data_IF_239174698127
#
_entry.id   IF_239174698127
#
_cell.length_a   1.000
_cell.length_b   1.000
_cell.length_c   1.000
_cell.angle_alpha   90.00
_cell.angle_beta   90.00
_cell.angle_gamma   90.00
#
_symmetry.space_group_name_H-M   'P 1'
#
loop_
_entity.id
_entity.type
_entity.pdbx_description
1 polymer ?
#
# COMPACT_ATOMS: atom_id res chain seq x y z
N UNK A 1 -2.31 -17.49 -17.03
CA UNK A 1 -2.61 -17.11 -15.75
C UNK A 1 -3.63 -16.07 -16.27
N UNK A 2 -4.72 -16.10 -16.16
CA UNK A 2 -5.48 -14.86 -15.95
C UNK A 2 -5.72 -14.23 -15.04
N UNK A 3 -4.89 -12.81 -14.85
CA UNK A 3 -4.87 -11.68 -13.86
C UNK A 3 -6.46 -11.28 -13.10
N UNK A 4 -6.73 -11.78 -12.11
CA UNK A 4 -7.93 -11.51 -11.56
C UNK A 4 -8.10 -10.38 -10.88
N UNK A 5 -9.15 -9.51 -11.52
CA UNK A 5 -8.73 -7.83 -10.89
C UNK A 5 -9.39 -7.62 -9.35
N UNK A 6 -9.93 -9.02 -8.58
CA UNK A 6 -9.93 -9.47 -7.13
C UNK A 6 -8.72 -9.34 -6.22
N UNK A 7 -7.55 -9.94 -6.60
CA UNK A 7 -6.45 -9.97 -7.11
C UNK A 7 -5.67 -9.15 -6.63
N UNK A 8 -5.73 -8.29 -7.77
CA UNK A 8 -4.94 -7.58 -8.21
C UNK A 8 -4.46 -6.25 -6.80
N UNK A 9 -5.50 -5.96 -6.03
CA UNK A 9 -5.20 -4.88 -5.07
C UNK A 9 -4.30 -5.43 -3.90
N UNK A 10 -4.84 -6.47 -3.45
CA UNK A 10 -4.16 -7.71 -2.69
C UNK A 10 -2.50 -7.39 -2.70
N UNK A 11 -2.40 -7.95 -4.10
CA UNK A 11 -0.63 -7.86 -4.76
C UNK A 11 0.20 -6.71 -4.75
N UNK A 12 -1.07 -5.63 -5.15
CA UNK A 12 -0.22 -4.64 -4.96
C UNK A 12 0.21 -4.49 -3.85
N UNK A 13 -1.05 -4.33 -2.75
CA UNK A 13 -0.85 -3.61 -1.54
C UNK A 13 0.36 -4.44 -0.76
N UNK A 14 0.86 -6.15 -1.05
CA UNK A 14 1.81 -6.54 -0.39
C UNK A 14 3.22 -5.57 -1.35
N UNK A 15 3.27 -5.68 -2.28
CA UNK A 15 3.98 -5.05 -3.28
C UNK A 15 4.87 -3.49 -2.45
N UNK A 16 3.81 -2.61 -2.58
CA UNK A 16 3.88 -1.15 -1.76
C UNK A 16 4.26 -1.43 -0.50
N UNK A 17 4.16 -2.01 0.95
CA UNK A 17 4.35 -1.97 1.81
C UNK A 17 6.00 -2.64 1.78
N UNK A 18 6.04 -3.43 1.14
CA UNK A 18 7.86 -4.47 0.29
C UNK A 18 8.19 -2.86 0.32
N UNK A 19 8.02 -2.23 -0.47
CA UNK A 19 8.94 -1.06 -1.26
C UNK A 19 9.11 0.13 -0.26
N UNK A 20 7.95 -0.04 0.57
CA UNK A 20 8.12 1.06 1.91
C UNK A 20 9.09 0.62 3.15
N UNK A 21 9.14 -0.99 3.03
CA UNK A 21 10.46 -1.24 4.19
C UNK A 21 11.69 -1.37 3.34
N UNK A 22 11.26 -1.81 2.54
CA UNK A 22 12.88 -1.58 1.87
C UNK A 22 13.08 0.25 1.76
N UNK A 23 12.44 0.88 1.66
CA UNK A 23 12.75 2.47 1.51
C UNK A 23 13.12 3.07 3.09
N UNK A 24 12.50 2.80 3.86
CA UNK A 24 12.97 2.70 5.35
C UNK A 24 14.03 2.10 5.78
N UNK A 25 14.52 1.06 5.42
CA UNK A 25 16.05 0.39 5.52
C UNK A 25 16.56 0.92 5.29
N UNK A 26 17.27 1.67 3.88
CA UNK A 26 18.17 1.90 3.11
C UNK A 26 18.14 3.60 3.86
N UNK A 27 17.19 4.10 3.88
CA UNK A 27 17.48 5.43 4.90
C UNK A 27 17.87 5.75 6.01
N UNK A 28 17.39 4.28 7.02
CA UNK A 28 17.76 4.43 8.14
C UNK A 28 19.11 3.78 8.16
N UNK A 29 19.74 3.01 7.19
CA UNK A 29 21.16 2.55 7.25
C UNK A 29 21.95 3.67 6.46
N UNK A 30 21.21 4.51 5.61
CA UNK A 30 22.27 5.65 5.17
C UNK A 30 22.03 6.60 6.54
N UNK A 31 21.57 6.92 7.52
CA UNK A 31 21.81 7.39 8.39
C UNK A 31 22.68 7.44 9.66
N UNK A 32 23.16 6.06 9.50
CA UNK A 32 24.09 5.58 9.72
C UNK A 32 25.69 6.26 9.43
N UNK A 33 25.43 6.27 8.05
CA UNK A 33 26.91 6.90 7.31
C UNK A 33 27.29 8.32 7.34
N UNK A 34 28.03 8.90 7.44
CA UNK A 34 28.88 9.99 7.15
C UNK A 34 28.50 10.93 5.76
N UNK A 35 27.67 10.20 5.37
CA UNK A 35 28.01 10.51 3.56
C UNK A 35 26.11 11.13 4.07
N UNK A 36 25.22 10.97 4.43
CA UNK A 36 24.11 11.52 4.91
C UNK A 36 23.80 12.87 6.05
N UNK A 37 24.25 14.06 5.15
CA UNK A 37 23.93 15.30 6.04
C UNK A 37 22.56 15.33 5.67
N UNK A 38 21.92 16.47 6.44
CA UNK A 38 20.73 16.98 6.67
C UNK A 38 20.09 17.07 5.16
N UNK A 39 20.44 17.86 4.54
CA UNK A 39 20.27 18.51 3.18
C UNK A 39 19.67 17.52 2.29
N UNK A 40 20.78 16.55 2.36
CA UNK A 40 20.98 14.96 1.72
C UNK A 40 19.73 14.06 2.15
N UNK A 41 19.45 14.24 3.25
CA UNK A 41 18.36 13.37 3.96
C UNK A 41 16.94 14.12 3.86
N UNK A 42 16.71 15.21 3.32
CA UNK A 42 15.48 16.09 2.53
C UNK A 42 15.13 15.42 1.28
N UNK A 43 16.24 15.87 0.68
CA UNK A 43 16.55 15.29 -0.71
C UNK A 43 15.11 13.59 -0.87
N UNK A 44 16.10 13.15 -0.44
CA UNK A 44 15.51 11.33 -0.31
C UNK A 44 14.61 11.52 0.38
N UNK A 45 14.27 12.35 1.56
CA UNK A 45 12.77 12.28 1.80
C UNK A 45 11.80 12.63 1.26
N UNK A 46 11.93 13.80 0.45
CA UNK A 46 11.35 14.06 -0.36
C UNK A 46 11.29 13.52 -1.99
N UNK A 47 11.73 12.93 -2.04
CA UNK A 47 12.19 11.65 -3.56
C UNK A 47 10.85 10.44 -3.14
N UNK A 48 10.97 10.11 -1.87
CA UNK A 48 10.33 9.29 -1.80
C UNK A 48 8.94 9.27 -1.38
N UNK A 49 8.46 10.47 -0.57
CA UNK A 49 6.97 10.69 -0.61
C UNK A 49 6.63 11.13 -2.13
N UNK A 50 7.37 11.92 -2.99
CA UNK A 50 7.16 11.86 -4.64
C UNK A 50 6.70 10.38 -5.30
N UNK A 51 7.58 9.31 -4.81
CA UNK A 51 7.28 7.78 -5.28
C UNK A 51 5.86 7.70 -4.66
N UNK A 52 5.68 7.66 -2.96
CA UNK A 52 4.66 7.11 -2.60
C UNK A 52 3.34 7.85 -2.73
N UNK A 53 3.48 9.28 -2.97
CA UNK A 53 2.20 9.92 -3.94
C UNK A 53 1.66 8.93 -4.75
N UNK A 54 3.03 8.78 -5.86
CA UNK A 54 2.73 8.38 -7.49
C UNK A 54 2.02 6.85 -7.21
N UNK A 55 2.61 6.15 -6.34
CA UNK A 55 2.27 4.61 -5.62
C UNK A 55 0.68 4.87 -5.50
N UNK A 56 0.59 6.02 -4.29
CA UNK A 56 -0.38 6.10 -3.33
C UNK A 56 -2.01 5.95 -4.72
N UNK A 57 -1.58 6.49 -5.72
CA UNK A 57 -3.26 6.87 -6.45
C UNK A 57 -3.23 5.68 -7.61
N UNK A 58 -2.06 4.71 -7.45
CA UNK A 58 -2.13 2.96 -8.42
C UNK A 58 -3.25 2.71 -7.67
N UNK A 59 -2.49 2.73 -5.98
CA UNK A 59 -3.77 1.86 -5.20
C UNK A 59 -4.58 2.04 -4.89
N UNK A 60 -5.21 3.24 -4.80
CA UNK A 60 -6.49 3.44 -4.52
C UNK A 60 -7.07 3.25 -6.50
N UNK A 61 -6.65 3.43 -7.47
CA UNK A 61 -7.45 2.95 -8.53
C UNK A 61 -7.91 1.20 -8.45
N UNK A 62 -6.67 1.07 -8.03
CA UNK A 62 -7.17 -0.78 -8.01
C UNK A 62 -7.97 -0.75 -6.98
N UNK A 63 -7.98 -0.46 -5.61
CA UNK A 63 -9.34 -0.87 -5.02
C UNK A 63 -10.83 -0.30 -5.03
N UNK A 64 -10.75 1.17 -6.28
CA UNK A 64 -11.74 1.50 -6.58
C UNK A 64 -12.38 0.35 -7.66
N UNK A 65 -11.91 0.72 -8.72
CA UNK A 65 -12.23 -0.73 -9.40
C UNK A 65 -12.33 -2.08 -9.19
N UNK A 66 -11.85 -2.35 -8.38
CA UNK A 66 -11.82 -3.94 -7.53
C UNK A 66 -13.41 -3.99 -6.86
N UNK A 67 -13.75 -2.29 -6.34
CA UNK A 67 -14.69 -2.26 -5.17
C UNK A 67 -15.83 -2.65 -6.44
N UNK A 68 -16.02 -2.32 -7.53
CA UNK A 68 -17.36 -2.16 -8.29
C UNK A 68 -17.54 -3.68 -8.97
N UNK A 69 -16.02 -3.83 -8.78
CA UNK A 69 -16.71 -5.69 -9.14
C UNK A 69 -16.63 -6.71 -8.39
N UNK A 70 -16.64 -6.48 -6.92
CA UNK A 70 -16.56 -7.09 -5.96
C UNK A 70 -18.20 -6.77 -5.04
N UNK A 71 -19.14 -6.06 -5.35
CA UNK A 71 -20.45 -5.80 -4.84
C UNK A 71 -21.15 -7.23 -3.96
N UNK A 72 -20.95 -8.34 -4.81
CA UNK A 72 -21.64 -9.83 -4.07
C UNK A 72 -20.72 -10.31 -3.24
N UNK A 73 -19.83 -9.96 -2.93
CA UNK A 73 -18.39 -10.45 -1.68
C UNK A 73 -17.96 -9.48 -0.71
N UNK A 74 -19.12 -9.55 -0.06
CA UNK A 74 -18.57 -8.14 1.34
C UNK A 74 -17.64 -8.38 2.06
N UNK A 75 -16.91 -9.18 2.03
CA UNK A 75 -15.04 -9.32 2.74
C UNK A 75 -14.54 -8.67 1.75
N UNK A 76 -14.56 -8.59 0.36
CA UNK A 76 -13.89 -8.29 -0.69
C UNK A 76 -14.18 -6.75 -0.71
N UNK A 77 -15.33 -6.51 -0.15
CA UNK A 77 -15.93 -4.93 -0.20
C UNK A 77 -14.97 -4.25 1.12
N UNK A 78 -15.04 -4.90 2.13
CA UNK A 78 -14.54 -4.80 3.67
C UNK A 78 -13.24 -4.28 2.86
N UNK A 79 -12.17 -5.07 2.12
CA UNK A 79 -10.96 -5.20 1.95
C UNK A 79 -10.57 -4.00 1.24
N UNK A 80 -11.89 -3.41 0.13
CA UNK A 80 -11.25 -2.69 -1.04
C UNK A 80 -11.89 -1.08 0.07
N UNK A 81 -12.63 -1.54 1.26
CA UNK A 81 -13.00 -0.27 1.87
C UNK A 81 -11.56 0.58 2.72
N UNK A 82 -11.31 -0.65 3.56
CA UNK A 82 -9.91 -0.46 4.02
C UNK A 82 -8.82 0.20 3.17
N UNK A 83 -8.31 -0.36 1.99
CA UNK A 83 -7.30 -0.24 0.87
C UNK A 83 -7.64 1.12 0.74
N UNK A 84 -8.67 1.64 -0.07
CA UNK A 84 -9.03 2.80 -0.43
C UNK A 84 -8.36 4.19 1.29
N UNK A 85 -9.16 3.70 2.15
CA UNK A 85 -8.96 4.66 3.51
C UNK A 85 -7.57 4.59 3.39
N UNK A 86 -6.87 3.44 3.31
CA UNK A 86 -5.24 3.58 3.69
C UNK A 86 -4.70 4.57 2.81
N UNK A 87 -4.90 4.60 0.87
CA UNK A 87 -3.87 5.16 0.36
C UNK A 87 -4.39 6.69 0.42
N UNK A 88 -5.79 6.87 1.03
CA UNK A 88 -6.00 8.01 1.27
C UNK A 88 -5.44 8.76 2.31
N UNK A 89 -5.30 8.07 3.04
CA UNK A 89 -4.24 8.74 4.59
C UNK A 89 -2.46 8.81 4.20
N UNK A 90 -2.33 7.96 3.67
CA UNK A 90 -1.21 7.70 2.94
C UNK A 90 -0.95 9.02 1.84
N UNK A 91 -1.76 9.76 1.25
CA UNK A 91 -1.99 11.17 0.33
C UNK A 91 -1.78 11.93 1.25
N UNK A 92 -2.78 12.06 1.79
CA UNK A 92 -3.20 13.21 2.49
C UNK A 92 -2.53 13.53 4.01
N UNK A 93 -2.14 12.88 4.56
CA UNK A 93 -1.65 12.46 6.02
C UNK A 93 -0.10 11.86 5.78
N UNK A 94 0.94 11.85 4.96
CA UNK A 94 1.78 11.29 4.91
C UNK A 94 2.98 11.15 6.29
N UNK A 95 2.82 11.96 7.37
CA UNK A 95 3.34 11.40 8.78
C UNK A 95 3.01 10.69 9.34
N UNK A 96 1.36 10.15 8.84
CA UNK A 96 0.61 9.17 9.54
C UNK A 96 0.81 7.55 9.42
N UNK A 97 2.31 7.30 8.67
CA UNK A 97 2.87 5.63 8.84
C UNK A 97 1.89 4.68 9.25
N UNK A 98 1.58 4.39 10.48
CA UNK A 98 1.20 3.28 11.24
C UNK A 98 -0.23 2.99 11.32
N UNK A 99 -1.16 3.88 10.57
CA UNK A 99 -2.73 3.46 10.77
C UNK A 99 -2.83 3.22 9.37
N UNK A 100 -2.54 3.27 8.36
CA UNK A 100 -2.83 3.24 6.76
C UNK A 100 -1.89 1.56 6.53
N UNK A 101 -1.00 1.71 7.16
CA UNK A 101 0.05 -0.07 7.41
C UNK A 101 -1.22 -0.75 7.67
N UNK A 102 -1.69 -0.70 8.71
CA UNK A 102 -2.32 -1.26 9.41
C UNK A 102 -3.57 -1.51 8.95
N UNK A 103 -4.32 -0.84 8.05
CA UNK A 103 -5.32 -1.15 7.23
C UNK A 103 -5.19 -1.76 5.95
N UNK A 104 -3.72 -1.49 5.26
CA UNK A 104 -3.18 -2.20 4.24
C UNK A 104 -3.31 -3.59 4.73
N UNK A 105 -2.91 -4.34 5.79
CA UNK A 105 -2.47 -5.28 6.72
C UNK A 105 -3.72 -6.28 6.18
N UNK A 106 -4.87 -5.41 6.65
CA UNK A 106 -6.33 -5.69 6.85
C UNK A 106 -6.89 -6.06 5.57
N UNK A 107 -6.69 -5.33 5.14
CA UNK A 107 -7.27 -5.44 3.45
C UNK A 107 -6.35 -6.74 2.59
N UNK A 108 -5.10 -6.87 2.83
CA UNK A 108 -4.59 -8.19 2.24
C UNK A 108 -4.97 -9.07 3.06
N UNK A 109 -4.96 -9.15 4.20
CA UNK A 109 -5.46 -10.65 4.95
C UNK A 109 -7.12 -10.91 4.16
N UNK A 110 -8.14 -10.20 4.48
CA UNK A 110 -9.41 -10.21 3.87
C UNK A 110 -9.45 -10.63 1.77
N UNK A 111 -8.11 -9.93 1.39
CA UNK A 111 -8.09 -10.95 0.23
C UNK A 111 -7.58 -12.12 -0.10
N UNK A 112 -6.70 -12.48 0.94
CA UNK A 112 -6.41 -14.00 0.63
C UNK A 112 -7.45 -15.15 1.31
N UNK A 113 -8.26 -14.59 2.42
CA UNK A 113 -9.25 -15.39 2.96
C UNK A 113 -10.69 -15.43 1.26
N UNK A 114 -10.67 -14.17 0.76
CA UNK A 114 -11.36 -14.62 -0.18
C UNK A 114 -10.40 -15.68 -1.44
N UNK A 115 -9.69 -15.98 -1.70
CA UNK A 115 -9.00 -16.17 -2.70
C UNK A 115 -8.89 -17.35 -2.19
N UNK A 116 -8.86 -17.97 -0.95
CA UNK A 116 -8.65 -19.43 -0.16
C UNK A 116 -9.91 -19.87 -0.79
N UNK A 117 -10.83 -19.08 -0.11
CA UNK A 117 -12.76 -19.45 -0.53
C UNK A 117 -12.90 -19.81 -1.49
N UNK A 118 -12.55 -18.86 -2.49
CA UNK A 118 -12.62 -19.34 -4.25
C UNK A 118 -12.07 -20.71 -4.69
N UNK A 119 -10.99 -21.17 -4.26
CA UNK A 119 -10.21 -22.09 -4.85
C UNK A 119 -10.83 -23.15 -3.80
N UNK A 120 -11.19 -23.48 -3.09
CA UNK A 120 -12.10 -24.82 -2.24
C UNK A 120 -13.71 -25.36 -3.24
#
# INVERSE_FOLDING_TARGET
MKISWLKLPGLYDIIFLLFLMISFLFIGAACLTPWLDFSQFKLVRTALLSHVAVLTWVGLALHIISYWRSFHIPAMLTANILGIGAFLIFWLLPSVLLVPVVLLLGAILLTLKVVQQTKA
#
